data_IF_740656101955
#
_entry.id   IF_740656101955
#
_cell.length_a   1.000
_cell.length_b   1.000
_cell.length_c   1.000
_cell.angle_alpha   90.00
_cell.angle_beta   90.00
_cell.angle_gamma   90.00
#
_symmetry.space_group_name_H-M   'P 1'
#
loop_
_entity.id
_entity.type
_entity.pdbx_description
1 polymer ?
#
# COMPACT_ATOMS: atom_id res chain seq x y z
N UNK A 1 18.75 -2.94 -11.83
CA UNK A 1 18.18 -3.60 -12.06
C UNK A 1 17.16 -3.29 -11.62
N UNK A 2 15.70 -2.96 -11.68
CA UNK A 2 14.93 -2.44 -11.48
C UNK A 2 13.33 -3.34 -11.12
N UNK A 3 12.82 -4.12 -9.96
CA UNK A 3 11.50 -5.34 -10.29
C UNK A 3 10.89 -5.06 -11.16
N UNK A 4 10.78 -4.18 -12.28
CA UNK A 4 10.07 -3.95 -13.12
C UNK A 4 11.03 -4.53 -15.05
N UNK A 5 11.48 -4.57 -14.75
CA UNK A 5 13.22 -5.16 -16.00
C UNK A 5 12.53 -6.19 -16.75
N UNK A 6 11.90 -7.17 -16.40
CA UNK A 6 11.11 -7.83 -17.18
C UNK A 6 9.46 -8.03 -17.95
N UNK A 7 8.91 -6.71 -17.06
CA UNK A 7 7.74 -6.02 -17.69
C UNK A 7 7.90 -5.47 -19.10
N UNK A 8 7.01 -6.28 -20.09
CA UNK A 8 6.69 -5.12 -21.34
C UNK A 8 6.81 -3.22 -21.28
N UNK A 9 7.53 -3.16 -22.08
CA UNK A 9 7.97 -1.28 -22.19
C UNK A 9 6.29 -0.69 -21.19
N UNK A 10 5.32 -0.72 -22.29
CA UNK A 10 3.96 -0.11 -21.42
C UNK A 10 3.73 -0.54 -20.15
N UNK A 11 3.68 -1.77 -19.46
CA UNK A 11 3.30 -1.97 -18.65
C UNK A 11 4.30 -1.42 -17.37
N UNK A 12 5.83 -0.97 -17.27
CA UNK A 12 6.43 -0.96 -17.05
C UNK A 12 6.39 0.82 -16.91
N UNK A 13 6.06 1.77 -17.88
CA UNK A 13 5.76 3.34 -17.51
C UNK A 13 4.32 2.86 -16.50
N UNK A 14 3.41 2.49 -17.54
CA UNK A 14 2.18 2.53 -16.32
C UNK A 14 2.31 2.42 -15.07
N UNK A 15 3.30 1.35 -14.01
CA UNK A 15 3.24 0.87 -12.73
C UNK A 15 4.29 2.42 -12.48
N UNK A 16 4.89 2.59 -13.10
CA UNK A 16 6.17 4.24 -12.80
C UNK A 16 5.02 5.21 -12.54
N UNK A 17 3.87 5.38 -13.58
CA UNK A 17 2.92 6.69 -13.65
C UNK A 17 2.09 6.31 -12.61
N UNK A 18 1.54 5.19 -11.78
CA UNK A 18 0.94 5.01 -11.09
C UNK A 18 1.44 5.47 -9.61
N UNK A 19 2.78 4.95 -9.33
CA UNK A 19 3.55 5.38 -8.20
C UNK A 19 4.21 6.97 -8.03
N UNK A 20 4.02 7.59 -9.55
CA UNK A 20 4.19 8.72 -9.53
C UNK A 20 3.04 9.69 -9.30
N UNK A 21 2.11 9.37 -9.34
CA UNK A 21 0.89 9.80 -9.38
C UNK A 21 0.69 9.44 -8.11
N UNK A 22 0.57 8.13 -7.14
CA UNK A 22 0.63 8.21 -5.91
C UNK A 22 1.67 9.81 -4.95
N UNK A 23 2.74 9.27 -5.00
CA UNK A 23 3.67 10.42 -4.36
C UNK A 23 3.41 11.60 -5.22
N UNK A 24 2.93 12.25 -6.28
CA UNK A 24 2.74 13.89 -6.48
C UNK A 24 1.64 13.54 -5.22
N UNK A 25 0.20 13.48 -5.66
CA UNK A 25 -0.89 13.49 -4.61
C UNK A 25 -0.72 13.26 -3.00
N UNK A 26 0.09 12.48 -2.64
CA UNK A 26 0.24 12.45 -1.20
C UNK A 26 1.31 13.52 -0.91
N UNK A 27 2.65 13.63 -1.80
CA UNK A 27 3.70 14.91 -0.98
C UNK A 27 2.66 16.49 -1.85
N UNK A 28 2.48 16.37 -2.92
CA UNK A 28 1.96 17.63 -3.31
C UNK A 28 0.60 17.85 -2.89
N UNK A 29 -0.22 17.06 -1.85
CA UNK A 29 -1.17 17.07 -1.13
C UNK A 29 -0.34 18.07 -0.32
N UNK A 30 0.31 17.65 0.56
CA UNK A 30 1.13 18.20 1.45
C UNK A 30 1.85 19.50 1.41
N UNK A 31 2.39 20.01 0.65
CA UNK A 31 2.65 20.78 0.03
C UNK A 31 1.69 21.95 -0.18
N UNK A 32 0.59 21.68 -1.12
CA UNK A 32 0.04 22.92 -1.41
C UNK A 32 -1.36 23.08 -0.66
N UNK A 33 -1.96 21.70 -0.16
CA UNK A 33 -3.58 22.04 0.72
C UNK A 33 -3.24 22.73 1.75
N UNK A 34 -4.68 23.43 1.63
CA UNK A 34 -4.54 24.79 2.35
C UNK A 34 -4.58 23.85 3.73
N UNK A 35 -3.84 25.23 4.96
CA UNK A 35 -3.85 24.95 6.63
C UNK A 35 -5.39 24.80 6.58
N UNK A 36 -5.85 23.79 7.45
CA UNK A 36 -7.57 23.99 7.62
C UNK A 36 -7.55 24.92 8.89
N UNK A 37 -8.37 25.14 9.18
CA UNK A 37 -8.63 26.49 9.93
C UNK A 37 -8.24 26.60 11.49
N UNK A 38 -8.14 24.95 11.88
CA UNK A 38 -7.57 24.53 13.05
C UNK A 38 -5.86 23.99 12.81
N UNK A 39 -5.44 24.01 12.19
CA UNK A 39 -3.93 23.69 11.44
C UNK A 39 -3.51 22.52 10.97
N UNK A 40 -4.82 21.80 11.44
CA UNK A 40 -4.26 20.29 11.61
C UNK A 40 -4.29 19.06 10.67
N UNK A 41 -5.04 20.18 9.38
CA UNK A 41 -5.17 18.72 8.13
C UNK A 41 -4.49 19.64 7.26
N UNK A 42 -3.26 19.14 6.58
CA UNK A 42 -2.26 19.89 5.59
C UNK A 42 -3.17 18.96 4.09
N UNK A 43 -3.95 17.96 4.01
CA UNK A 43 -3.76 17.70 2.38
C UNK A 43 -5.32 17.55 2.00
N UNK A 44 -5.67 17.76 1.20
CA UNK A 44 -7.25 17.61 1.07
C UNK A 44 -7.83 16.30 0.79
N UNK A 45 -9.10 16.44 0.66
CA UNK A 45 -9.69 15.20 0.95
C UNK A 45 -9.54 14.18 -0.56
N UNK A 46 -9.42 14.83 -1.74
CA UNK A 46 -9.09 14.06 -2.93
C UNK A 46 -7.67 14.07 -2.84
N UNK A 47 -6.54 14.56 -2.68
CA UNK A 47 -5.43 14.09 -2.77
C UNK A 47 -5.60 12.85 -1.64
N UNK A 48 -5.50 12.78 -0.38
CA UNK A 48 -5.43 11.12 0.39
C UNK A 48 -6.58 10.22 -0.31
N UNK A 49 -7.30 10.12 -1.00
CA UNK A 49 -8.15 9.41 -1.04
C UNK A 49 -7.71 8.88 -2.84
N UNK A 50 -7.16 10.00 -3.50
CA UNK A 50 -6.89 9.55 -4.94
C UNK A 50 -5.52 9.23 -4.69
N UNK A 51 -4.35 9.11 -3.59
CA UNK A 51 -3.43 8.78 -3.46
C UNK A 51 -3.34 7.24 -2.88
N UNK A 52 -4.51 7.11 -2.55
CA UNK A 52 -4.56 5.60 -1.73
C UNK A 52 -6.06 4.58 -3.23
N UNK A 53 -6.13 5.14 -3.53
CA UNK A 53 -6.53 4.88 -4.76
C UNK A 53 -5.48 4.59 -6.27
N UNK A 54 -5.09 5.37 -6.03
CA UNK A 54 -3.82 5.34 -7.04
C UNK A 54 -3.00 3.98 -6.57
N UNK A 55 -2.76 3.38 -5.26
CA UNK A 55 -2.00 2.35 -4.50
C UNK A 55 -3.16 1.05 -5.18
N UNK A 56 -4.03 1.28 -5.06
CA UNK A 56 -5.33 -0.13 -5.21
C UNK A 56 -5.01 -0.38 -6.50
N UNK A 57 -5.33 0.62 -7.36
CA UNK A 57 -4.80 0.28 -9.13
C UNK A 57 -3.58 -0.33 -9.30
N UNK A 58 -2.27 0.44 -8.71
CA UNK A 58 -0.87 -0.17 -8.89
C UNK A 58 -1.19 -1.58 -8.62
N UNK A 59 -1.33 -1.99 -7.51
CA UNK A 59 -1.92 -3.44 -7.00
C UNK A 59 -2.32 -4.50 -7.49
N UNK A 60 -3.63 -4.00 -8.25
CA UNK A 60 -4.30 -4.75 -9.04
C UNK A 60 -3.81 -4.93 -10.25
N UNK A 61 -3.30 -3.83 -11.21
CA UNK A 61 -2.30 -4.24 -12.03
C UNK A 61 -1.38 -5.00 -12.13
N UNK A 62 -0.51 -4.72 -10.85
CA UNK A 62 0.77 -6.52 -10.74
C UNK A 62 0.11 -7.46 -10.43
N UNK A 63 -0.91 -7.47 -9.66
CA UNK A 63 -2.10 -8.79 -9.61
C UNK A 63 -2.58 -10.06 -11.18
N UNK A 64 -2.91 -8.62 -12.41
CA UNK A 64 -2.99 -9.18 -13.38
C UNK A 64 -1.65 -9.27 -14.16
N UNK A 65 -0.31 -8.65 -14.23
CA UNK A 65 1.09 -9.27 -14.85
C UNK A 65 1.66 -10.03 -14.36
N UNK A 66 1.44 -10.66 -12.82
CA UNK A 66 1.48 -11.69 -12.29
C UNK A 66 0.93 -12.56 -12.51
N UNK A 67 -0.20 -12.64 -13.49
CA UNK A 67 -1.05 -14.11 -13.93
C UNK A 67 -0.18 -15.11 -14.23
N UNK A 68 -0.48 -16.73 -13.77
CA UNK A 68 0.69 -17.62 -14.26
C UNK A 68 1.98 -17.59 -13.79
N UNK A 69 2.36 -16.67 -12.96
CA UNK A 69 3.73 -16.88 -12.01
C UNK A 69 3.59 -17.01 -10.39
N UNK A 70 4.51 -17.77 -10.06
CA UNK A 70 4.90 -17.85 -8.76
C UNK A 70 4.20 -17.49 -7.56
N UNK A 71 4.36 -15.81 -8.06
CA UNK A 71 4.46 -14.72 -7.16
C UNK A 71 2.74 -14.38 -7.45
N UNK A 72 1.93 -14.83 -8.17
CA UNK A 72 0.29 -14.26 -8.35
C UNK A 72 -0.21 -14.57 -7.06
N UNK A 73 -0.38 -15.05 -6.57
CA UNK A 73 -0.94 -15.35 -4.93
C UNK A 73 -1.15 -14.78 -4.13
N UNK A 74 0.52 -13.90 -3.94
CA UNK A 74 1.78 -12.87 -3.60
C UNK A 74 0.58 -11.46 -3.88
N UNK A 75 0.68 -11.32 -5.08
CA UNK A 75 0.30 -10.08 -5.73
C UNK A 75 -1.13 -10.19 -5.49
N UNK A 76 -2.01 -10.71 -5.49
CA UNK A 76 -4.03 -11.00 -5.07
C UNK A 76 -3.96 -10.91 -3.73
N UNK A 77 -3.21 -11.15 -2.63
CA UNK A 77 -3.07 -11.01 -1.45
C UNK A 77 -2.88 -9.29 -0.63
N UNK A 78 -1.59 -9.53 -1.69
CA UNK A 78 -1.48 -7.26 -1.37
C UNK A 78 -2.43 -6.68 -2.16
N UNK A 79 -2.96 -6.82 -3.47
CA UNK A 79 -4.32 -6.27 -3.75
C UNK A 79 -5.44 -5.87 -3.11
N UNK A 80 -5.71 -7.28 -2.18
CA UNK A 80 -6.85 -6.97 -1.44
C UNK A 80 -6.39 -6.30 -0.32
N UNK A 81 -5.47 -6.35 0.15
CA UNK A 81 -4.79 -5.55 1.13
C UNK A 81 -5.22 -3.95 1.07
N UNK A 82 -4.09 -3.43 -0.21
CA UNK A 82 -4.66 -2.38 -0.58
C UNK A 82 -5.99 -1.68 -0.79
N UNK A 83 -7.20 -2.79 -1.20
CA UNK A 83 -8.20 -2.28 -1.50
C UNK A 83 -9.16 -1.83 0.01
N UNK A 84 -9.07 -3.18 0.72
CA UNK A 84 -8.78 -3.19 2.28
C UNK A 84 -8.60 -1.60 2.86
N UNK A 85 -7.32 -1.45 2.60
CA UNK A 85 -6.84 0.22 3.21
C UNK A 85 -7.23 1.40 3.17
N UNK A 86 -8.01 0.78 1.19
CA UNK A 86 -8.78 2.34 0.66
C UNK A 86 -10.01 2.44 1.44
N UNK A 87 -10.85 1.37 1.36
CA UNK A 87 -12.06 1.13 2.18
C UNK A 87 -11.93 1.76 3.95
N UNK A 88 -10.84 1.68 4.54
CA UNK A 88 -10.34 2.06 5.58
C UNK A 88 -10.32 3.64 5.95
N UNK A 89 -9.90 4.03 4.32
CA UNK A 89 -9.39 5.57 4.30
C UNK A 89 -10.96 6.14 3.67
N UNK A 90 -11.71 5.57 3.42
CA UNK A 90 -12.87 5.88 2.89
C UNK A 90 -14.17 6.21 4.13
N UNK A 91 -13.86 5.19 5.23
CA UNK A 91 -14.13 4.99 6.33
C UNK A 91 -13.67 6.10 7.46
N UNK A 92 -12.22 6.28 7.28
CA UNK A 92 -12.01 7.38 8.09
C UNK A 92 -12.35 8.91 7.59
N UNK A 93 -12.43 9.05 6.66
CA UNK A 93 -12.46 10.61 5.65
C UNK A 93 -13.89 10.80 5.93
N UNK A 94 -14.82 9.74 6.83
CA UNK A 94 -16.08 10.30 6.58
C UNK A 94 -17.07 10.13 5.82
N UNK A 95 -16.31 9.82 4.49
CA UNK A 95 -17.33 9.67 3.26
C UNK A 95 -18.62 8.81 3.41
N UNK A 96 -18.40 7.77 4.32
CA UNK A 96 -19.98 7.05 4.10
C UNK A 96 -20.59 7.26 5.47
N UNK A 97 -22.18 7.55 5.65
CA UNK A 97 -22.75 8.08 6.58
C UNK A 97 -23.14 6.76 7.63
N UNK A 98 -21.98 6.46 8.48
CA UNK A 98 -21.93 5.69 9.36
C UNK A 98 -21.68 6.28 10.91
N UNK A 99 -22.21 5.63 11.82
CA UNK A 99 -22.27 6.08 12.77
C UNK A 99 -21.08 6.08 13.85
N UNK A 100 -20.36 4.85 13.51
CA UNK A 100 -18.69 5.03 13.92
C UNK A 100 -17.82 4.66 12.92
N UNK A 101 -17.19 5.75 12.00
CA UNK A 101 -16.27 5.33 10.62
C UNK A 101 -14.93 5.01 11.39
N UNK A 102 -14.88 5.61 12.65
CA UNK A 102 -13.48 4.73 13.32
C UNK A 102 -13.13 3.29 13.44
N UNK A 103 -14.26 2.97 14.21
CA UNK A 103 -14.45 1.56 14.30
C UNK A 103 -14.65 0.82 12.75
N UNK A 104 -15.56 1.48 11.77
CA UNK A 104 -15.53 0.65 10.32
C UNK A 104 -13.95 0.23 9.61
N UNK A 105 -13.27 1.85 9.77
CA UNK A 105 -12.09 1.84 9.36
C UNK A 105 -10.46 1.09 9.74
N UNK A 106 -10.78 0.78 11.20
CA UNK A 106 -10.04 0.55 11.93
C UNK A 106 -10.08 -1.31 11.82
N UNK A 107 -11.28 -1.85 11.22
CA UNK A 107 -11.64 -3.25 10.85
C UNK A 107 -11.01 -3.03 9.73
N UNK A 108 -11.30 -2.75 8.55
CA UNK A 108 -10.93 -2.51 7.36
C UNK A 108 -9.57 -3.03 7.39
N UNK A 109 -8.63 -1.83 8.04
CA UNK A 109 -7.51 -1.63 8.00
C UNK A 109 -6.80 -3.08 8.19
N UNK A 110 -7.25 -3.51 9.57
CA UNK A 110 -7.10 -4.71 10.69
C UNK A 110 -7.38 -6.23 9.59
N UNK A 111 -8.12 -6.12 8.68
CA UNK A 111 -8.68 -7.35 7.69
C UNK A 111 -7.44 -7.48 6.18
N UNK A 112 -7.19 -5.69 6.01
CA UNK A 112 -6.38 -5.44 4.94
C UNK A 112 -4.47 -6.16 5.53
N UNK A 113 -4.32 -5.42 6.68
CA UNK A 113 -2.99 -6.43 7.51
C UNK A 113 -2.97 -7.86 7.17
N UNK A 114 -4.11 -8.49 7.93
CA UNK A 114 -4.24 -10.14 7.95
C UNK A 114 -3.94 -10.20 6.23
N UNK A 115 -4.63 -9.52 5.23
CA UNK A 115 -4.09 -10.22 3.83
C UNK A 115 -2.30 -10.00 3.70
N UNK A 116 -2.26 -8.88 3.72
CA UNK A 116 -0.90 -8.78 3.85
C UNK A 116 0.40 -9.64 4.18
N UNK A 117 0.07 -10.28 5.79
CA UNK A 117 0.53 -10.67 6.38
C UNK A 117 0.99 -12.72 5.65
N UNK A 118 -0.77 -12.77 5.13
CA UNK A 118 -0.64 -13.89 4.24
C UNK A 118 0.63 -13.87 3.35
N UNK A 119 -0.18 -12.56 2.54
CA UNK A 119 0.47 -12.26 1.25
C UNK A 119 2.06 -12.66 1.59
N UNK A 120 3.10 -11.67 2.92
CA UNK A 120 5.16 -11.81 3.00
C UNK A 120 5.03 -13.21 3.65
N UNK A 121 4.02 -13.88 4.29
CA UNK A 121 4.39 -15.45 4.63
C UNK A 121 4.13 -16.09 3.51
N UNK A 122 3.40 -16.09 2.59
CA UNK A 122 4.05 -16.87 1.34
C UNK A 122 5.18 -16.51 0.43
N UNK A 123 5.36 -15.32 0.29
CA UNK A 123 6.73 -14.93 -0.50
C UNK A 123 8.01 -15.20 0.70
N UNK A 124 7.86 -15.55 1.73
CA UNK A 124 8.93 -15.89 2.38
C UNK A 124 8.67 -17.53 2.60
N UNK A 125 8.30 -18.13 1.97
CA UNK A 125 8.10 -19.76 1.56
C UNK A 125 9.21 -20.06 0.21
N UNK A 126 8.85 -18.92 -0.65
CA UNK A 126 10.10 -18.92 -1.94
C UNK A 126 11.63 -19.17 -1.29
N UNK A 127 11.97 -20.25 -2.04
CA UNK A 127 13.63 -20.52 -1.95
C UNK A 127 14.53 -19.30 -1.76
N UNK A 128 14.25 -18.42 -2.35
CA UNK A 128 15.21 -16.98 -2.24
C UNK A 128 15.52 -16.42 -0.77
N UNK A 129 13.98 -16.73 -0.42
CA UNK A 129 13.48 -16.05 0.70
C UNK A 129 13.66 -17.18 2.52
N UNK A 130 13.92 -18.56 2.06
CA UNK A 130 13.70 -19.63 2.74
C UNK A 130 15.07 -19.62 4.00
N UNK A 131 16.19 -19.03 3.91
CA UNK A 131 17.46 -19.21 4.99
C UNK A 131 16.73 -18.46 5.89
N UNK A 132 16.84 -19.28 7.43
CA UNK A 132 16.76 -18.81 8.65
C UNK A 132 18.04 -17.14 8.78
N UNK A 133 18.90 -17.14 8.61
CA UNK A 133 19.58 -15.76 8.52
C UNK A 133 18.87 -14.88 7.89
N UNK A 134 18.12 -14.82 6.58
CA UNK A 134 17.98 -13.87 5.55
C UNK A 134 16.39 -13.41 6.47
N UNK A 135 15.76 -14.21 6.82
CA UNK A 135 14.16 -14.04 7.69
C UNK A 135 14.66 -12.95 9.00
N UNK A 136 15.75 -13.69 9.74
CA UNK A 136 15.99 -13.28 11.21
C UNK A 136 17.12 -11.26 10.57
N UNK A 137 17.08 -11.06 9.78
CA UNK A 137 18.26 -10.33 9.16
C UNK A 137 17.25 -9.19 8.36
N UNK A 138 16.17 -9.68 7.90
CA UNK A 138 14.99 -8.85 7.08
C UNK A 138 13.91 -8.28 8.42
N UNK A 139 13.61 -9.27 9.49
CA UNK A 139 12.85 -8.75 10.58
C UNK A 139 13.64 -7.56 11.70
N UNK A 140 14.93 -8.20 12.18
CA UNK A 140 15.92 -6.97 12.66
C UNK A 140 16.21 -5.71 11.74
N UNK A 141 16.32 -5.62 10.53
CA UNK A 141 16.05 -4.43 9.90
C UNK A 141 15.03 -3.66 9.75
N UNK A 142 13.86 -4.43 9.45
CA UNK A 142 12.28 -3.74 10.07
C UNK A 142 12.05 -3.11 11.40
N UNK A 143 12.96 -3.58 12.42
CA UNK A 143 12.58 -3.17 13.30
C UNK A 143 13.15 -2.01 14.00
N UNK A 144 15.21 -2.27 13.34
CA UNK A 144 15.40 -0.90 13.32
C UNK A 144 14.35 0.22 12.47
N UNK A 145 14.29 0.23 11.52
CA UNK A 145 13.95 1.26 10.60
C UNK A 145 12.50 1.54 11.38
N UNK A 146 11.85 0.68 12.17
CA UNK A 146 10.55 1.52 12.92
C UNK A 146 11.27 1.71 14.05
N UNK A 147 12.43 1.61 14.66
CA UNK A 147 12.71 2.55 15.94
C UNK A 147 13.39 3.71 15.38
N UNK A 148 14.32 3.95 13.93
CA UNK A 148 14.44 5.03 13.67
C UNK A 148 13.07 6.13 13.13
N UNK A 149 12.38 5.32 12.45
CA UNK A 149 11.43 6.06 12.31
C UNK A 149 10.12 6.74 13.30
N UNK A 150 10.19 5.93 14.35
CA UNK A 150 9.21 6.56 15.99
C UNK A 150 10.02 7.84 16.20
N UNK A 151 10.98 8.27 15.84
CA UNK A 151 11.45 9.36 16.21
C UNK A 151 11.25 10.99 15.27
#
# INVERSE_FOLDING_TARGET
MTWFDGLGGASRWWMLGLLAAWALLLFGGFVVGPTSADGSRRIPLWGRLGSSLALVLAAWSWGWLARGSAVQTVALLLALGMTLGFVGDVFMAKVLPVAEPVIGGMGAFGLGHVAYIAGFLLLGRQDVFAGAGTRWAAWLIWLLIGAAGWY
#
